data_IF_501418668520
#
_entry.id   IF_501418668520
#
_cell.length_a   1.000
_cell.length_b   1.000
_cell.length_c   1.000
_cell.angle_alpha   90.00
_cell.angle_beta   90.00
_cell.angle_gamma   90.00
#
_symmetry.space_group_name_H-M   'P 1'
#
loop_
_entity.id
_entity.type
_entity.pdbx_description
1 polymer ?
#
# COMPACT_ATOMS: atom_id res chain seq x y z
N UNK A 1 -25.21 15.96 14.97
CA UNK A 1 -24.35 15.76 13.81
C UNK A 1 -24.43 16.73 12.74
N UNK A 2 -24.38 18.35 12.58
CA UNK A 2 -24.89 18.83 11.73
C UNK A 2 -24.44 18.84 10.33
N UNK A 3 -24.25 17.95 9.38
CA UNK A 3 -24.07 17.77 8.30
C UNK A 3 -24.39 18.93 7.11
N UNK A 4 -24.63 20.12 7.82
CA UNK A 4 -25.13 21.39 7.09
C UNK A 4 -24.40 21.28 5.33
N UNK A 5 -23.65 21.25 5.36
CA UNK A 5 -22.51 21.23 3.98
C UNK A 5 -22.83 20.46 2.94
N UNK A 6 -23.01 19.16 3.13
CA UNK A 6 -23.39 18.03 2.08
C UNK A 6 -24.83 18.05 1.57
N UNK A 7 -25.88 18.75 2.71
CA UNK A 7 -27.12 18.99 2.35
C UNK A 7 -27.43 19.65 1.42
N UNK A 8 -26.79 20.61 1.73
CA UNK A 8 -26.85 22.31 0.31
C UNK A 8 -25.77 22.10 -0.52
N UNK A 9 -25.06 21.17 -0.80
CA UNK A 9 -24.56 20.68 -2.07
C UNK A 9 -25.69 19.83 -2.83
N UNK A 10 -26.51 18.67 -2.01
CA UNK A 10 -27.48 18.00 -2.70
C UNK A 10 -27.89 18.73 -3.82
N UNK A 11 -28.50 19.73 -2.53
CA UNK A 11 -29.95 20.64 -3.67
C UNK A 11 -29.44 21.43 -4.64
N UNK A 12 -28.16 21.98 -4.45
CA UNK A 12 -27.84 23.11 -5.38
C UNK A 12 -26.88 22.80 -6.52
N UNK A 13 -27.07 21.18 -6.82
CA UNK A 13 -26.34 20.79 -8.12
C UNK A 13 -27.67 20.01 -8.54
N UNK A 14 -28.69 19.64 -7.72
CA UNK A 14 -29.18 18.82 -9.00
C UNK A 14 -30.48 19.22 -10.24
N UNK A 15 -29.76 19.06 -11.53
CA UNK A 15 -30.33 19.55 -12.53
C UNK A 15 -31.17 18.31 -13.13
N UNK A 16 -32.22 19.15 -13.28
CA UNK A 16 -33.34 18.27 -13.91
C UNK A 16 -34.15 16.88 -12.83
N UNK A 17 -34.05 17.20 -11.27
CA UNK A 17 -34.14 15.99 -10.24
C UNK A 17 -33.47 14.71 -10.24
N UNK A 18 -32.84 15.02 -10.77
CA UNK A 18 -31.22 13.88 -10.41
C UNK A 18 -29.83 14.44 -10.55
N UNK A 19 -29.65 13.68 -9.35
CA UNK A 19 -28.13 13.05 -8.61
C UNK A 19 -26.87 12.99 -9.73
N UNK A 20 -26.26 13.67 -10.46
CA UNK A 20 -25.03 12.77 -11.36
C UNK A 20 -23.91 12.00 -10.53
N UNK A 21 -23.93 10.80 -11.29
CA UNK A 21 -22.55 10.28 -10.58
C UNK A 21 -21.63 10.56 -10.13
N UNK A 22 -20.99 11.97 -10.75
CA UNK A 22 -19.72 12.99 -10.35
C UNK A 22 -20.19 13.33 -9.08
N UNK A 23 -21.32 13.93 -9.23
CA UNK A 23 -21.09 14.87 -7.16
C UNK A 23 -21.36 13.29 -6.21
N UNK A 24 -22.06 11.76 -6.33
CA UNK A 24 -22.29 11.48 -5.78
C UNK A 24 -20.92 10.15 -5.31
N UNK A 25 -20.08 10.46 -6.98
CA UNK A 25 -18.60 10.04 -6.16
C UNK A 25 -17.64 11.27 -5.26
N UNK A 26 -18.03 12.57 -5.57
CA UNK A 26 -17.08 13.53 -4.80
C UNK A 26 -17.90 13.43 -3.59
N UNK A 27 -18.99 12.82 -3.14
CA UNK A 27 -19.68 12.98 -2.07
C UNK A 27 -19.21 11.57 -1.29
N UNK A 28 -18.68 10.62 -1.30
CA UNK A 28 -18.47 9.23 -1.15
C UNK A 28 -16.22 9.83 -1.01
N UNK A 29 -15.63 9.68 -2.11
CA UNK A 29 -14.22 10.19 -1.94
C UNK A 29 -13.66 11.16 -1.33
N UNK A 30 -14.43 12.66 -1.70
CA UNK A 30 -13.41 13.33 -1.04
C UNK A 30 -14.59 13.93 0.34
N UNK A 31 -15.63 13.37 1.07
CA UNK A 31 -16.16 13.89 2.13
C UNK A 31 -16.18 12.83 2.82
N UNK A 32 -16.50 11.15 2.85
CA UNK A 32 -16.43 10.29 3.33
C UNK A 32 -17.75 10.06 3.44
N UNK A 33 -18.47 10.79 2.24
CA UNK A 33 -20.47 10.19 2.48
C UNK A 33 -20.30 8.78 2.00
N UNK A 34 -21.33 8.08 2.89
CA UNK A 34 -21.50 6.88 2.18
C UNK A 34 -22.76 6.91 1.23
N UNK A 35 -22.93 6.57 -0.01
CA UNK A 35 -23.53 5.91 -0.51
C UNK A 35 -25.19 5.65 -0.18
N UNK A 36 -25.21 4.86 0.59
CA UNK A 36 -26.43 4.30 1.14
C UNK A 36 -27.21 5.86 1.85
N UNK A 37 -26.58 6.34 2.62
CA UNK A 37 -27.02 7.51 3.17
C UNK A 37 -27.27 9.08 1.86
N UNK A 38 -26.51 8.99 0.57
CA UNK A 38 -26.63 9.40 0.02
C UNK A 38 -28.16 9.03 -0.74
N UNK A 39 -28.28 7.77 -0.74
CA UNK A 39 -29.77 7.65 -1.28
C UNK A 39 -30.71 8.14 -0.47
N UNK A 40 -30.50 7.42 0.71
CA UNK A 40 -31.76 8.09 1.76
C UNK A 40 -32.42 9.66 1.51
N UNK A 41 -31.18 9.92 1.60
CA UNK A 41 -31.46 11.71 1.58
C UNK A 41 -32.08 12.30 -0.11
N UNK A 42 -31.42 11.29 -1.10
CA UNK A 42 -32.52 11.51 -1.98
C UNK A 42 -33.56 11.08 -2.26
N UNK A 43 -33.93 10.02 -1.38
CA UNK A 43 -35.31 9.43 -1.46
C UNK A 43 -35.99 10.66 -0.70
N UNK A 44 -35.50 11.29 0.39
CA UNK A 44 -36.31 12.38 1.03
C UNK A 44 -36.61 13.72 0.69
N UNK A 45 -35.74 13.92 -1.19
CA UNK A 45 -36.12 14.92 -1.98
C UNK A 45 -36.65 14.82 -3.09
N UNK A 46 -37.24 13.67 -3.27
CA UNK A 46 -37.95 13.13 -4.33
C UNK A 46 -36.44 13.26 -5.50
N UNK A 47 -35.44 13.37 -5.16
CA UNK A 47 -33.79 12.95 -6.02
C UNK A 47 -33.67 11.77 -6.94
N UNK A 48 -33.45 11.58 -8.44
CA UNK A 48 -32.79 10.20 -8.82
C UNK A 48 -31.24 10.52 -8.49
N UNK A 49 -30.96 8.90 -8.24
CA UNK A 49 -29.83 8.78 -8.79
C UNK A 49 -28.98 8.45 -9.62
N UNK A 50 -27.71 9.04 -10.32
CA UNK A 50 -27.37 8.08 -11.61
C UNK A 50 -25.82 7.09 -11.00
N UNK A 51 -26.46 6.18 -10.63
CA UNK A 51 -25.80 5.12 -9.95
C UNK A 51 -24.72 4.62 -10.99
N UNK A 52 -25.26 4.25 -12.13
CA UNK A 52 -24.59 3.94 -13.18
C UNK A 52 -23.36 4.97 -13.83
N UNK A 53 -23.19 5.73 -13.88
CA UNK A 53 -22.33 6.84 -13.53
C UNK A 53 -21.00 7.11 -12.56
N UNK A 54 -21.45 7.17 -11.19
CA UNK A 54 -20.93 6.93 -9.93
C UNK A 54 -20.38 5.18 -10.51
N UNK A 55 -20.97 4.08 -10.43
CA UNK A 55 -20.15 2.75 -10.53
C UNK A 55 -18.81 2.60 -11.73
N UNK A 56 -19.29 3.39 -12.67
CA UNK A 56 -17.96 3.75 -13.78
C UNK A 56 -17.09 4.34 -12.94
N UNK A 57 -17.13 5.76 -12.23
CA UNK A 57 -16.24 6.31 -11.81
C UNK A 57 -15.16 5.47 -11.04
N UNK A 58 -16.20 5.44 -9.75
CA UNK A 58 -15.60 3.71 -8.92
C UNK A 58 -14.34 3.02 -9.36
N UNK A 59 -15.33 2.52 -10.59
CA UNK A 59 -14.32 1.59 -11.20
C UNK A 59 -13.12 1.78 -12.36
N UNK A 60 -12.99 3.37 -12.46
CA UNK A 60 -11.67 3.78 -13.19
C UNK A 60 -10.58 3.95 -11.94
N UNK A 61 -11.09 4.55 -10.90
CA UNK A 61 -10.58 4.79 -9.81
C UNK A 61 -9.91 3.87 -9.11
N UNK A 62 -10.74 2.66 -8.73
CA UNK A 62 -9.89 1.22 -9.05
C UNK A 62 -8.60 0.76 -9.80
N UNK A 63 -9.43 0.97 -10.94
CA UNK A 63 -8.09 0.74 -12.20
C UNK A 63 -7.33 1.77 -12.40
N UNK A 64 -7.38 2.91 -11.81
CA UNK A 64 -5.66 4.09 -11.59
C UNK A 64 -4.83 3.87 -10.11
N UNK A 65 -5.70 2.86 -9.46
CA UNK A 65 -5.09 2.48 -8.35
C UNK A 65 -4.41 1.21 -8.04
N UNK A 66 -4.66 0.66 -9.28
CA UNK A 66 -3.77 -0.47 -9.59
C UNK A 66 -3.43 -0.18 -10.35
N UNK A 67 -3.45 0.88 -11.35
CA UNK A 67 -2.14 0.87 -12.12
C UNK A 67 -0.54 1.60 -11.41
N UNK A 68 -1.41 2.41 -10.12
CA UNK A 68 -0.30 3.23 -9.50
C UNK A 68 0.19 1.82 -8.52
N UNK A 69 -0.41 1.02 -8.25
CA UNK A 69 0.45 0.01 -7.76
C UNK A 69 0.90 -1.13 -8.58
N UNK A 70 1.93 -0.50 -9.36
CA UNK A 70 2.76 -0.93 -10.44
C UNK A 70 3.30 -2.21 -9.93
N UNK A 71 3.61 -3.05 -8.32
CA UNK A 71 4.11 -3.72 -8.16
C UNK A 71 3.62 -5.18 -8.37
N UNK A 72 1.79 -5.18 -7.95
CA UNK A 72 1.24 -6.18 -7.89
C UNK A 72 1.07 -6.88 -9.64
N UNK A 73 1.29 -6.20 -10.54
CA UNK A 73 1.65 -6.21 -12.21
C UNK A 73 3.07 -6.92 -12.58
N UNK A 74 3.86 -6.44 -11.28
CA UNK A 74 5.14 -6.80 -12.21
C UNK A 74 5.71 -8.41 -11.67
N UNK A 75 4.98 -9.21 -10.78
CA UNK A 75 5.39 -10.61 -10.07
C UNK A 75 4.43 -11.44 -11.38
N UNK A 76 5.43 -11.90 -12.28
CA UNK A 76 5.05 -12.99 -12.72
C UNK A 76 4.24 -13.45 -12.09
N UNK A 77 3.14 -14.12 -12.98
CA UNK A 77 2.02 -15.18 -12.68
C UNK A 77 3.14 -16.62 -12.11
N UNK A 78 4.62 -16.81 -12.43
CA UNK A 78 5.27 -18.03 -12.16
C UNK A 78 6.17 -17.95 -11.64
N UNK A 79 6.33 -17.01 -10.37
CA UNK A 79 7.17 -17.03 -9.90
C UNK A 79 7.29 -18.07 -8.90
N UNK A 80 7.87 -19.67 -9.04
CA UNK A 80 7.68 -20.70 -7.90
C UNK A 80 8.79 -20.35 -7.34
N UNK A 81 8.84 -19.55 -6.28
CA UNK A 81 9.49 -19.39 -5.25
C UNK A 81 9.38 -20.64 -4.06
N UNK A 82 9.78 -21.82 -3.76
CA UNK A 82 9.47 -23.01 -3.17
C UNK A 82 9.74 -22.24 -2.17
N UNK A 83 10.45 -21.25 -1.39
CA UNK A 83 10.80 -21.00 -0.06
C UNK A 83 10.92 -19.68 -0.02
N UNK A 84 9.75 -19.96 1.35
CA UNK A 84 9.30 -18.32 2.16
C UNK A 84 10.61 -17.37 2.77
N UNK A 85 10.30 -16.28 2.68
CA UNK A 85 11.42 -15.15 3.71
C UNK A 85 11.03 -15.16 4.99
N UNK A 86 11.78 -15.69 5.17
CA UNK A 86 11.75 -15.76 6.86
C UNK A 86 12.16 -14.19 7.43
N UNK A 87 11.19 -13.69 8.33
CA UNK A 87 11.61 -12.22 8.89
C UNK A 87 11.73 -12.16 10.20
N UNK A 88 13.52 -11.80 10.17
CA UNK A 88 14.20 -11.74 11.31
C UNK A 88 14.01 -10.26 12.05
N UNK A 89 13.22 -9.54 11.39
CA UNK A 89 13.24 -7.81 11.94
C UNK A 89 12.92 -7.64 13.51
N UNK A 90 11.82 -8.34 14.40
CA UNK A 90 11.90 -8.13 15.64
C UNK A 90 12.84 -8.43 16.24
N UNK A 91 13.94 -9.39 16.21
CA UNK A 91 15.18 -9.56 17.02
C UNK A 91 16.29 -8.35 16.39
N UNK A 92 16.46 -8.93 15.33
CA UNK A 92 17.73 -7.76 14.79
C UNK A 92 17.20 -6.70 13.91
N UNK A 93 18.48 -5.53 13.78
CA UNK A 93 18.24 -4.53 12.92
C UNK A 93 18.81 -4.74 12.14
N UNK A 94 19.86 -5.70 11.29
CA UNK A 94 21.10 -6.34 10.75
C UNK A 94 21.05 -7.98 10.56
N UNK A 95 20.97 -8.35 9.46
CA UNK A 95 21.22 -9.97 9.07
C UNK A 95 22.01 -10.22 7.93
N UNK A 96 22.85 -11.05 7.67
CA UNK A 96 23.21 -11.77 6.46
C UNK A 96 22.44 -12.90 6.06
N UNK A 97 22.12 -12.13 4.61
CA UNK A 97 20.98 -12.53 4.30
C UNK A 97 21.75 -13.06 2.48
N UNK A 98 20.88 -14.27 1.72
CA UNK A 98 21.30 -15.12 0.81
C UNK A 98 20.12 -14.40 -0.22
N UNK A 99 20.76 -13.89 -1.54
CA UNK A 99 19.70 -13.23 -2.78
C UNK A 99 19.23 -14.62 -3.15
N UNK A 100 18.03 -14.82 -3.45
CA UNK A 100 16.97 -15.75 -4.21
C UNK A 100 16.47 -15.26 -5.54
N UNK A 101 16.13 -13.92 -5.40
CA UNK A 101 15.61 -13.84 -6.66
C UNK A 101 15.92 -12.06 -7.21
N UNK A 102 15.94 -11.73 -8.31
CA UNK A 102 16.49 -10.43 -9.07
C UNK A 102 15.40 -10.36 -9.92
N UNK A 103 14.41 -8.79 -9.74
CA UNK A 103 13.49 -8.45 -10.62
C UNK A 103 13.93 -7.53 -11.56
N UNK A 104 13.85 -7.55 -12.37
CA UNK A 104 13.72 -5.55 -13.49
C UNK A 104 13.21 -5.92 -14.57
N UNK A 105 12.14 -4.78 -14.37
CA UNK A 105 11.22 -4.89 -15.49
C UNK A 105 9.82 -5.27 -15.61
N UNK A 106 9.97 -6.71 -14.43
CA UNK A 106 9.15 -7.97 -14.49
C UNK A 106 9.88 -9.12 -15.07
N UNK A 107 11.55 -9.02 -15.51
CA UNK A 107 11.72 -10.55 -15.87
C UNK A 107 12.71 -10.49 -14.54
N UNK A 108 13.24 -12.32 -14.32
CA UNK A 108 14.24 -12.69 -13.52
C UNK A 108 15.54 -12.59 -14.33
N UNK A 109 16.23 -12.21 -13.73
CA UNK A 109 17.77 -12.02 -13.99
C UNK A 109 18.43 -12.25 -12.93
N UNK A 110 19.87 -13.40 -13.71
CA UNK A 110 21.05 -13.69 -12.52
C UNK A 110 21.84 -12.51 -12.14
N UNK A 111 22.34 -11.49 -12.61
CA UNK A 111 22.67 -10.44 -12.48
C UNK A 111 21.76 -9.11 -12.78
N UNK A 112 22.27 -7.90 -12.14
CA UNK A 112 21.98 -6.89 -12.51
C UNK A 112 22.99 -5.79 -11.65
N UNK A 113 23.83 -5.20 -12.81
CA UNK A 113 24.41 -4.32 -12.82
C UNK A 113 24.01 -2.23 -12.73
N UNK A 114 23.30 -1.79 -11.86
CA UNK A 114 23.01 -0.34 -11.61
C UNK A 114 21.22 -0.38 -12.04
N UNK A 115 21.10 0.81 -11.80
CA UNK A 115 19.44 1.29 -11.32
C UNK A 115 18.37 0.40 -11.17
N UNK A 116 17.45 0.73 -11.08
CA UNK A 116 15.97 0.04 -9.91
C UNK A 116 16.34 -1.59 -10.25
N UNK A 117 15.39 -2.20 -9.20
CA UNK A 117 15.31 -3.61 -9.38
C UNK A 117 14.56 -4.26 -8.13
N UNK A 118 14.13 -5.44 -8.13
CA UNK A 118 13.45 -6.04 -6.89
C UNK A 118 14.12 -7.32 -6.55
N UNK A 119 14.74 -7.21 -5.34
CA UNK A 119 15.16 -8.45 -4.44
C UNK A 119 14.12 -9.09 -3.57
N UNK A 120 14.52 -10.10 -3.82
CA UNK A 120 13.65 -11.02 -2.59
C UNK A 120 15.26 -11.70 -2.20
N UNK A 121 15.15 -11.92 -0.55
CA UNK A 121 15.87 -12.31 -0.06
C UNK A 121 15.49 -13.77 1.06
N UNK A 122 16.25 -14.86 1.47
CA UNK A 122 16.03 -15.56 2.11
C UNK A 122 15.09 -15.51 3.70
N UNK A 123 16.36 -14.54 4.08
CA UNK A 123 15.81 -13.83 5.45
C UNK A 123 15.96 -12.37 5.73
N UNK A 124 15.32 -11.71 5.73
CA UNK A 124 15.61 -9.80 6.32
C UNK A 124 15.23 -9.51 7.76
N UNK A 125 15.47 -8.44 7.81
CA UNK A 125 15.20 -7.31 8.92
C UNK A 125 13.86 -6.19 8.39
N UNK A 126 13.91 -6.18 7.05
CA UNK A 126 13.10 -5.24 6.59
C UNK A 126 11.68 -5.74 6.99
N UNK A 127 10.83 -5.09 7.57
CA UNK A 127 9.33 -4.97 7.65
C UNK A 127 8.64 -5.12 6.36
N UNK A 128 7.96 -5.37 6.13
CA UNK A 128 7.40 -5.46 4.48
C UNK A 128 5.82 -4.18 5.06
N UNK A 129 5.69 -3.99 3.99
CA UNK A 129 4.46 -3.02 3.96
C UNK A 129 2.83 -4.07 4.67
N UNK A 130 2.42 -3.46 5.38
CA UNK A 130 1.12 -4.29 6.06
C UNK A 130 0.60 -3.64 6.33
N UNK A 131 -0.81 -3.71 6.25
CA UNK A 131 -2.05 -3.03 7.68
C UNK A 131 -1.98 -1.44 7.92
N UNK A 132 -1.73 -0.85 6.85
CA UNK A 132 -1.38 0.45 6.95
C UNK A 132 -0.11 1.49 7.23
N UNK A 133 0.91 0.44 7.47
CA UNK A 133 2.02 0.61 7.95
C UNK A 133 2.98 0.53 6.77
N UNK A 134 3.85 1.60 6.69
CA UNK A 134 4.87 1.69 5.39
C UNK A 134 5.67 0.70 5.68
N UNK A 135 6.45 0.26 5.21
CA UNK A 135 8.19 -0.87 4.44
C UNK A 135 9.21 -0.21 5.20
N UNK A 136 9.60 -0.71 5.71
CA UNK A 136 11.27 -0.19 6.36
C UNK A 136 12.03 0.22 4.44
N UNK A 137 12.80 0.63 4.69
CA UNK A 137 14.06 1.68 4.41
C UNK A 137 15.39 1.05 4.77
N UNK A 138 16.38 0.79 4.02
CA UNK A 138 17.83 0.72 4.38
C UNK A 138 19.16 0.48 3.28
N UNK A 139 19.76 -0.22 3.58
CA UNK A 139 21.05 -0.94 2.64
C UNK A 139 21.37 -2.82 2.75
N UNK A 140 21.79 -2.81 1.42
CA UNK A 140 22.14 -4.21 1.13
C UNK A 140 23.62 -3.98 1.03
N UNK A 141 24.45 -4.52 1.86
CA UNK A 141 25.69 -4.19 1.20
C UNK A 141 26.61 -6.22 1.34
N UNK A 142 27.74 -6.01 0.60
CA UNK A 142 28.73 -6.61 0.06
C UNK A 142 29.89 -6.31 -0.69
N UNK A 143 30.90 -7.42 -0.54
CA UNK A 143 32.14 -6.69 -0.86
C UNK A 143 32.15 -6.06 -2.61
N UNK A 144 32.39 -4.82 -2.23
CA UNK A 144 32.25 -3.80 -3.51
C UNK A 144 30.63 -4.01 -4.09
N UNK A 145 29.82 -3.85 -3.33
CA UNK A 145 27.97 -3.71 -3.55
C UNK A 145 27.83 -2.95 -2.59
N UNK A 146 27.05 -1.98 -3.24
CA UNK A 146 25.98 -0.95 -2.13
C UNK A 146 24.44 -0.57 -3.23
N UNK A 147 23.41 -1.05 -2.03
CA UNK A 147 22.53 -0.89 -2.84
C UNK A 147 21.69 -0.49 -1.37
N UNK A 148 20.76 0.94 -2.20
CA UNK A 148 19.68 1.50 -1.41
C UNK A 148 18.46 0.77 -1.16
N UNK A 149 17.88 0.39 -0.08
CA UNK A 149 16.23 -0.26 -0.06
C UNK A 149 15.77 0.37 -0.38
N UNK A 150 15.02 1.20 -1.24
CA UNK A 150 13.87 2.45 -1.17
C UNK A 150 12.59 2.26 -0.79
N UNK A 151 12.15 0.53 -0.52
CA UNK A 151 10.50 0.19 0.42
C UNK A 151 10.97 -1.05 0.22
N UNK A 152 9.80 -1.77 0.66
CA UNK A 152 10.17 -2.84 1.55
C UNK A 152 8.30 -3.29 1.41
N UNK A 153 7.74 -4.51 0.69
CA UNK A 153 6.31 -4.91 0.34
C UNK A 153 6.39 -6.27 0.81
N UNK A 154 5.21 -6.38 1.43
CA UNK A 154 5.05 -8.25 1.65
C UNK A 154 4.07 -8.33 0.51
N UNK A 155 4.12 -9.53 0.06
CA UNK A 155 3.12 -10.02 -0.84
C UNK A 155 2.93 -11.92 -0.55
N UNK A 156 1.85 -12.26 0.29
CA UNK A 156 1.90 -13.55 0.90
C UNK A 156 2.98 -13.63 1.84
N UNK A 157 3.72 -14.64 1.61
CA UNK A 157 5.12 -14.95 2.50
C UNK A 157 6.70 -14.33 2.52
N UNK A 158 6.39 -13.51 0.81
CA UNK A 158 7.56 -13.43 0.75
C UNK A 158 7.78 -11.58 1.17
N UNK A 159 9.17 -10.87 0.77
CA UNK A 159 9.28 -9.64 1.22
C UNK A 159 10.26 -9.24 0.04
N UNK A 160 9.55 -8.23 -0.61
CA UNK A 160 9.93 -7.96 -1.96
C UNK A 160 10.83 -6.55 -1.59
N UNK A 161 11.73 -6.71 -1.50
CA UNK A 161 12.91 -5.29 -1.62
C UNK A 161 13.05 -4.21 -2.75
N UNK A 162 12.18 -3.17 -2.67
CA UNK A 162 12.40 -1.90 -4.41
C UNK A 162 13.82 -1.53 -3.69
N UNK A 163 14.74 -1.39 -4.46
CA UNK A 163 16.05 -1.63 -4.35
C UNK A 163 16.91 -0.84 -5.72
N UNK A 164 17.46 0.58 -5.39
CA UNK A 164 18.49 1.44 -6.57
C UNK A 164 20.20 0.32 -6.00
N UNK A 165 20.84 0.12 -7.46
CA UNK A 165 22.29 -0.63 -6.89
C UNK A 165 22.72 1.02 -7.61
N UNK A 166 23.57 1.02 -5.99
CA UNK A 166 24.40 2.47 -6.52
C UNK A 166 25.97 2.02 -7.17
N UNK A 167 26.33 0.58 -6.56
CA UNK A 167 27.76 0.75 -6.85
C UNK A 167 27.77 -1.05 -6.90
N UNK A 168 28.55 -1.57 -7.90
CA UNK A 168 28.75 -3.06 -8.06
C UNK A 168 27.48 -3.74 -8.94
N UNK A 169 27.63 -4.75 -8.91
CA UNK A 169 26.60 -5.39 -9.57
C UNK A 169 26.41 -6.73 -8.66
N UNK A 170 25.20 -6.78 -8.56
CA UNK A 170 24.22 -7.60 -7.54
C UNK A 170 24.28 -9.23 -8.45
N UNK A 171 23.97 -10.38 -7.58
CA UNK A 171 23.87 -11.54 -8.50
C UNK A 171 23.02 -12.71 -7.77
N UNK A 172 22.79 -13.60 -8.07
CA UNK A 172 21.70 -14.63 -7.70
C UNK A 172 22.75 -15.19 -6.73
N UNK A 173 22.18 -15.83 -5.42
CA UNK A 173 22.82 -16.62 -4.79
C UNK A 173 23.82 -15.70 -4.01
N UNK A 174 24.28 -14.77 -3.79
CA UNK A 174 24.76 -13.86 -3.52
C UNK A 174 24.85 -13.33 -1.78
N UNK A 175 25.48 -13.39 -0.77
CA UNK A 175 25.59 -13.02 0.22
C UNK A 175 25.74 -11.50 0.43
N UNK A 176 24.50 -11.34 1.30
CA UNK A 176 24.62 -9.65 1.32
C UNK A 176 24.55 -9.52 3.02
N UNK A 177 24.69 -8.43 3.79
CA UNK A 177 23.94 -7.93 4.72
C UNK A 177 22.92 -7.10 4.64
N UNK A 178 22.28 -6.99 5.11
CA UNK A 178 20.61 -6.64 5.05
C UNK A 178 20.83 -5.60 6.25
N UNK A 179 20.81 -4.08 6.29
CA UNK A 179 20.50 -3.09 7.70
C UNK A 179 19.39 -2.12 7.71
N UNK A 180 18.45 -1.98 8.48
CA UNK A 180 17.35 -1.48 8.12
C UNK A 180 17.89 0.14 8.63
N UNK A 181 17.47 1.06 8.32
CA UNK A 181 17.49 2.30 8.94
C UNK A 181 16.56 2.47 9.98
N UNK A 182 17.60 2.21 10.93
CA UNK A 182 16.75 2.68 12.66
C UNK A 182 16.09 3.51 13.05
N UNK A 183 16.71 4.82 12.79
CA UNK A 183 16.23 5.89 12.97
C UNK A 183 14.46 6.15 12.51
N UNK A 184 14.54 5.91 10.79
CA UNK A 184 13.07 5.93 10.48
C UNK A 184 12.41 4.51 10.94
N UNK A 185 12.67 3.52 11.36
CA UNK A 185 11.92 2.33 12.03
C UNK A 185 11.27 3.25 13.01
N UNK A 186 12.10 3.43 14.10
CA UNK A 186 11.91 4.31 15.84
C UNK A 186 10.53 4.90 15.37
N UNK A 187 10.59 6.57 13.98
CA UNK A 187 9.93 7.42 13.96
C UNK A 187 8.87 6.95 13.66
N UNK A 188 8.23 5.51 13.02
CA UNK A 188 7.48 5.22 11.98
C UNK A 188 6.69 4.15 13.38
N UNK A 189 7.51 3.69 14.38
CA UNK A 189 6.80 3.09 15.42
C UNK A 189 6.33 3.84 16.62
N UNK A 190 6.98 4.89 16.72
CA UNK A 190 6.68 6.52 17.23
C UNK A 190 4.97 6.72 16.57
N UNK A 191 4.71 6.86 15.84
CA UNK A 191 4.04 7.15 15.42
C UNK A 191 2.46 5.42 14.81
N UNK A 192 1.50 5.28 15.54
CA UNK A 192 1.16 4.48 15.49
C UNK A 192 -0.10 4.80 14.28
N UNK A 193 -0.24 4.53 13.32
CA UNK A 193 -1.25 4.42 12.37
C UNK A 193 -2.78 4.73 12.34
N UNK A 194 -2.91 3.77 13.96
CA UNK A 194 -4.58 3.47 14.09
C UNK A 194 -4.64 4.48 15.03
N UNK A 195 -5.78 4.65 15.10
CA UNK A 195 -6.62 5.21 16.24
C UNK A 195 -7.91 4.60 16.18
N UNK A 196 -8.66 4.34 14.81
CA UNK A 196 -9.63 4.23 14.37
C UNK A 196 -10.54 2.82 14.96
N UNK A 197 -10.02 2.16 15.65
CA UNK A 197 -10.59 0.81 15.94
C UNK A 197 -10.80 0.93 18.09
N UNK A 198 -10.35 2.06 18.54
CA UNK A 198 -10.79 2.31 19.72
C UNK A 198 -11.96 3.03 19.94
N UNK A 199 -12.80 2.87 19.26
CA UNK A 199 -14.35 2.86 20.09
C UNK A 199 -14.84 1.95 20.89
N UNK A 200 -13.90 2.27 22.19
CA UNK A 200 -14.20 1.68 23.44
C UNK A 200 -15.75 1.76 23.60
N UNK A 201 -16.26 0.51 23.79
CA UNK A 201 -17.84 0.14 23.63
C UNK A 201 -18.06 0.86 26.02
N UNK A 202 -18.55 2.13 25.46
CA UNK A 202 -19.15 2.60 26.75
C UNK A 202 -20.58 2.02 27.02
N UNK A 203 -20.19 1.18 27.73
CA UNK A 203 -21.20 0.45 28.21
C UNK A 203 -21.63 1.70 29.54
N UNK A 204 -22.40 2.37 29.26
CA UNK A 204 -23.08 2.81 30.96
C UNK A 204 -24.49 2.20 31.08
N UNK A 205 -23.88 1.32 32.22
CA UNK A 205 -25.29 0.67 32.99
C UNK A 205 -25.84 1.99 33.67
N UNK A 206 -27.06 2.83 33.16
CA UNK A 206 -27.87 3.56 34.67
C UNK A 206 -28.30 2.90 35.25
N UNK A 207 -28.45 2.77 36.55
CA UNK A 207 -29.34 1.86 37.18
C UNK A 207 -30.45 3.38 37.53
#
# INVERSE_FOLDING_TARGET
VRLVGSEMCIRDRSKNNTLSGEVIFKLYDTFGFPVDLTRDLAEENDLNLDLAAYEKLMAEQRANAKKENKFEAVLPSAINLSEETEFVGYECSSSESIIKLILKNGEELEAVSGGECIIVLDSTPFYGESGGQVGDQGKLTAKDLEIDVLDTQKIGNFHLHICKVNKGSVKLNSKVKAEIDSARRQAIVCNPVSYTHLTLPTTYHVE
#
